data_IF_046590367384
#
_entry.id   IF_046590367384
#
_cell.length_a   1.000
_cell.length_b   1.000
_cell.length_c   1.000
_cell.angle_alpha   90.00
_cell.angle_beta   90.00
_cell.angle_gamma   90.00
#
_symmetry.space_group_name_H-M   'P 1'
#
loop_
_entity.id
_entity.type
_entity.pdbx_description
1 polymer ?
#
# COMPACT_ATOMS: atom_id res chain seq x y z
N UNK A 1 -11.65 -2.96 30.89
CA UNK A 1 -10.59 -2.45 29.73
C UNK A 1 -10.79 -0.91 28.82
N UNK A 2 -10.26 -0.26 29.12
CA UNK A 2 -9.75 1.28 28.87
C UNK A 2 -10.04 1.23 27.21
N UNK A 3 -10.40 2.54 26.48
CA UNK A 3 -10.37 2.89 25.41
C UNK A 3 -10.22 3.99 25.03
N UNK A 4 -8.81 3.28 24.12
CA UNK A 4 -7.84 4.67 23.51
C UNK A 4 -8.24 5.06 22.23
N UNK A 5 -9.18 6.13 22.14
CA UNK A 5 -10.35 6.61 21.18
C UNK A 5 -9.68 7.85 20.60
N UNK A 6 -8.76 9.15 21.18
CA UNK A 6 -8.11 10.04 20.43
C UNK A 6 -6.71 9.14 20.34
N UNK A 7 -5.84 10.51 19.63
CA UNK A 7 -4.64 10.38 19.11
C UNK A 7 -4.36 12.12 18.89
N UNK A 8 -3.37 12.37 20.46
CA UNK A 8 -2.95 13.70 20.59
C UNK A 8 -2.37 14.15 19.04
N UNK A 9 -2.59 15.14 18.58
CA UNK A 9 -1.86 15.76 17.00
C UNK A 9 -0.36 15.82 17.06
N UNK A 10 0.40 16.06 16.69
CA UNK A 10 1.52 15.74 16.53
C UNK A 10 2.09 17.50 17.28
N UNK A 11 1.47 18.08 17.12
CA UNK A 11 2.00 19.80 16.99
C UNK A 11 1.13 20.30 18.11
N UNK A 12 0.53 19.38 19.04
CA UNK A 12 0.26 19.57 20.81
C UNK A 12 1.18 19.18 21.18
N UNK A 13 2.26 20.44 22.06
CA UNK A 13 3.15 20.12 23.34
C UNK A 13 2.74 19.56 24.71
N UNK A 14 2.56 18.47 25.02
CA UNK A 14 2.54 18.18 26.01
C UNK A 14 4.01 18.22 26.44
N UNK A 15 3.87 18.50 28.43
CA UNK A 15 4.63 18.62 29.31
C UNK A 15 5.81 17.23 29.44
N UNK A 16 6.58 17.40 29.08
CA UNK A 16 7.44 16.11 29.05
C UNK A 16 7.29 15.09 30.16
N UNK A 17 7.19 15.52 31.35
CA UNK A 17 6.93 14.85 32.45
C UNK A 17 5.56 14.32 32.12
N UNK A 18 4.62 14.82 31.14
CA UNK A 18 3.02 13.94 31.22
C UNK A 18 3.36 12.63 30.49
N UNK A 19 4.34 12.94 29.41
CA UNK A 19 4.79 12.06 28.33
C UNK A 19 5.66 10.92 29.10
N UNK A 20 6.33 11.50 29.87
CA UNK A 20 7.20 10.28 30.83
C UNK A 20 6.52 9.21 31.66
N UNK A 21 5.34 9.80 32.29
CA UNK A 21 4.66 8.67 33.21
C UNK A 21 3.75 7.95 32.44
N UNK A 22 3.20 8.26 31.43
CA UNK A 22 2.51 7.88 30.29
C UNK A 22 2.43 5.91 30.52
N UNK A 23 2.23 5.17 30.57
CA UNK A 23 2.37 3.96 30.67
C UNK A 23 2.36 3.83 28.73
N UNK A 24 3.46 2.95 28.39
CA UNK A 24 3.62 2.53 26.72
C UNK A 24 2.66 1.09 25.99
N UNK A 25 2.35 1.59 25.59
CA UNK A 25 1.93 0.32 24.62
C UNK A 25 2.90 0.42 23.29
N UNK A 26 3.65 -1.10 23.19
CA UNK A 26 4.33 -1.44 22.17
C UNK A 26 4.11 -1.86 21.11
N UNK A 27 3.87 -1.93 19.74
CA UNK A 27 3.25 -2.30 18.60
C UNK A 27 4.44 -2.82 17.87
N UNK A 28 4.33 -3.63 17.06
CA UNK A 28 4.46 -3.78 15.75
C UNK A 28 3.89 -2.69 14.99
N UNK A 29 4.81 -2.71 13.45
CA UNK A 29 4.02 -2.03 12.48
C UNK A 29 2.94 -2.20 11.82
N UNK A 30 2.69 -3.70 11.71
CA UNK A 30 1.41 -4.08 11.42
C UNK A 30 0.07 -3.45 12.23
N UNK A 31 0.19 -3.91 13.50
CA UNK A 31 -0.51 -3.51 15.01
C UNK A 31 -1.22 -2.10 14.82
N UNK A 32 0.10 -1.29 14.50
CA UNK A 32 -0.23 0.42 14.41
C UNK A 32 -0.74 0.99 13.46
N UNK A 33 -1.10 0.21 12.35
CA UNK A 33 -2.00 0.33 10.54
C UNK A 33 -3.50 -0.17 11.23
N UNK A 34 -3.86 -0.48 12.23
CA UNK A 34 -5.04 -1.11 12.88
C UNK A 34 -6.10 -0.01 13.47
N UNK A 35 -6.90 0.03 12.60
CA UNK A 35 -7.48 1.49 13.57
C UNK A 35 -8.47 0.45 14.68
N UNK A 36 -8.90 -0.50 14.75
CA UNK A 36 -9.16 -1.47 16.01
C UNK A 36 -8.65 -2.26 16.56
N UNK A 37 -8.38 -2.38 17.29
CA UNK A 37 -6.89 -3.60 17.86
C UNK A 37 -7.66 -3.83 19.71
N UNK A 38 -7.43 -5.10 20.12
CA UNK A 38 -7.49 -5.26 21.75
C UNK A 38 -5.77 -5.64 21.68
N UNK A 39 -5.29 -4.93 22.81
CA UNK A 39 -3.85 -4.79 22.92
C UNK A 39 -3.57 -4.62 24.74
N UNK A 40 -2.19 -5.23 25.04
CA UNK A 40 -1.93 -4.59 26.10
C UNK A 40 -1.14 -4.18 26.52
N UNK A 41 -0.89 -3.34 27.30
CA UNK A 41 -0.10 -1.98 27.74
C UNK A 41 0.96 -3.22 28.38
N UNK A 42 2.47 -2.03 28.08
CA UNK A 42 3.53 -3.06 28.64
C UNK A 42 3.59 -2.82 30.59
N UNK A 43 2.46 -1.97 30.74
CA UNK A 43 2.30 -2.57 32.65
C UNK A 43 1.06 -4.17 32.82
N UNK A 44 0.87 -4.51 31.71
CA UNK A 44 -0.17 -5.43 31.78
C UNK A 44 -1.62 -5.46 31.69
N UNK A 45 -2.05 -4.13 31.78
CA UNK A 45 -3.09 -3.38 31.61
C UNK A 45 -3.68 -4.00 30.14
N UNK A 46 -5.13 -4.38 29.80
CA UNK A 46 -5.83 -4.42 28.71
C UNK A 46 -6.64 -3.34 27.72
N UNK A 47 -6.01 -3.20 26.94
CA UNK A 47 -7.14 -1.92 26.54
C UNK A 47 -7.25 -2.28 24.62
N UNK A 48 -8.39 -1.51 24.54
CA UNK A 48 -8.90 -1.18 23.56
C UNK A 48 -8.29 -0.26 22.66
N UNK A 49 -7.72 0.05 21.03
CA UNK A 49 -7.58 1.12 20.37
C UNK A 49 -8.80 0.97 19.42
N UNK A 50 -9.55 2.67 19.11
CA UNK A 50 -10.13 2.39 18.49
C UNK A 50 -10.39 3.87 17.65
N UNK A 51 -9.58 3.81 16.75
CA UNK A 51 -9.21 5.29 15.72
C UNK A 51 -9.87 5.16 14.34
N UNK A 52 -9.99 6.48 13.90
CA UNK A 52 -10.48 6.66 12.82
C UNK A 52 -9.65 5.97 11.68
N UNK A 53 -10.61 5.07 10.58
CA UNK A 53 -9.98 4.54 9.48
C UNK A 53 -8.79 5.18 9.06
N UNK A 54 -7.58 4.68 8.21
CA UNK A 54 -6.06 4.92 8.12
C UNK A 54 -5.42 5.56 8.55
N UNK A 55 -5.54 5.60 10.11
CA UNK A 55 -4.53 6.10 11.23
C UNK A 55 -3.84 4.85 11.20
N UNK A 56 -2.10 5.58 11.25
CA UNK A 56 -0.93 5.15 11.28
C UNK A 56 -0.10 5.24 12.81
N UNK A 57 -0.38 4.66 13.46
CA UNK A 57 0.58 5.55 14.87
C UNK A 57 2.19 5.11 14.29
N UNK A 58 2.41 6.56 14.90
CA UNK A 58 4.52 6.42 14.74
C UNK A 58 4.92 6.25 16.47
N UNK A 59 5.78 5.94 16.47
CA UNK A 59 6.48 5.83 17.07
C UNK A 59 6.69 7.25 18.56
N UNK A 60 6.27 7.25 19.31
CA UNK A 60 5.98 8.53 19.92
C UNK A 60 4.60 8.80 20.10
N UNK A 61 3.77 8.70 19.28
CA UNK A 61 1.95 9.71 19.69
C UNK A 61 1.40 8.85 20.39
N UNK A 62 0.92 9.71 21.05
CA UNK A 62 0.09 9.75 22.76
C UNK A 62 -1.03 9.61 22.27
N UNK A 63 -1.76 8.32 22.78
CA UNK A 63 -3.29 8.05 22.79
C UNK A 63 -4.34 8.69 24.26
N UNK A 64 -5.04 8.76 24.11
CA UNK A 64 -5.98 9.28 24.78
C UNK A 64 -7.07 8.70 25.30
N UNK A 65 -7.11 7.75 26.21
CA UNK A 65 -7.96 7.05 27.24
C UNK A 65 -9.53 7.85 26.87
N UNK A 66 -10.81 6.80 27.05
CA UNK A 66 -11.71 7.82 27.35
C UNK A 66 -11.98 8.22 28.84
N UNK A 67 -11.49 7.24 29.53
CA UNK A 67 -10.94 8.37 31.07
C UNK A 67 -9.96 9.23 31.76
N UNK A 68 -9.27 9.68 29.60
CA UNK A 68 -8.11 10.94 30.06
C UNK A 68 -7.22 10.04 30.15
N UNK A 69 -7.13 8.99 30.36
CA UNK A 69 -5.45 8.30 30.77
C UNK A 69 -4.71 8.46 29.35
N UNK A 70 -3.56 8.67 29.81
CA UNK A 70 -2.41 8.52 28.56
C UNK A 70 -1.34 7.58 28.58
N UNK A 71 -1.42 7.43 27.18
CA UNK A 71 -0.14 6.46 26.92
C UNK A 71 0.26 7.01 25.50
N UNK A 72 1.48 6.09 25.51
CA UNK A 72 2.35 6.50 24.70
C UNK A 72 2.64 5.17 23.66
N UNK A 73 2.87 5.46 22.49
CA UNK A 73 3.21 4.36 21.49
C UNK A 73 4.64 4.15 21.61
N UNK A 74 5.05 3.19 21.58
CA UNK A 74 6.50 2.41 21.01
C UNK A 74 6.56 1.69 19.86
N UNK A 75 7.49 1.74 19.03
CA UNK A 75 7.19 0.83 18.11
C UNK A 75 8.01 -0.24 18.24
N UNK A 76 7.81 -1.35 18.19
CA UNK A 76 8.02 -2.74 18.63
C UNK A 76 9.86 -3.22 18.01
N UNK A 77 10.74 -3.72 18.58
CA UNK A 77 11.56 -4.11 17.90
C UNK A 77 11.11 -5.17 16.83
N UNK A 78 11.13 -5.39 15.28
CA UNK A 78 10.54 -6.55 14.38
C UNK A 78 11.54 -7.04 13.69
N UNK A 79 11.30 -8.14 12.65
CA UNK A 79 12.21 -8.68 12.39
C UNK A 79 12.84 -7.81 10.26
N UNK A 80 13.81 -7.17 10.27
CA UNK A 80 13.61 -6.07 9.41
C UNK A 80 14.60 -6.77 8.34
N UNK A 81 14.50 -6.17 6.83
CA UNK A 81 15.78 -6.15 5.88
C UNK A 81 16.56 -4.76 6.09
N UNK A 82 18.03 -4.53 6.72
CA UNK A 82 18.07 -3.27 6.91
C UNK A 82 19.48 -3.54 5.20
N UNK A 83 19.06 -2.72 4.11
CA UNK A 83 19.81 -2.40 2.75
C UNK A 83 20.57 -1.22 2.84
N UNK A 84 21.81 -1.39 2.39
CA UNK A 84 23.21 -0.47 2.45
C UNK A 84 23.46 -0.66 0.94
N UNK A 85 23.83 0.46 0.10
CA UNK A 85 25.09 0.57 -1.15
C UNK A 85 26.04 1.54 -0.69
N UNK A 86 27.00 1.13 -1.85
CA UNK A 86 28.06 1.91 -1.61
C UNK A 86 27.94 2.78 -2.49
N UNK A 87 26.82 3.55 -2.99
CA UNK A 87 26.62 4.79 -3.62
C UNK A 87 24.83 4.90 -3.34
N UNK A 88 25.12 6.29 -3.57
CA UNK A 88 23.28 6.59 -3.40
C UNK A 88 22.31 6.13 -4.48
N UNK A 89 23.18 6.46 -5.59
CA UNK A 89 22.24 5.49 -6.99
C UNK A 89 21.97 4.26 -6.44
N UNK A 90 21.89 3.50 -6.56
CA UNK A 90 21.81 2.14 -6.48
C UNK A 90 21.17 2.15 -5.09
N UNK A 91 21.02 2.96 -3.78
CA UNK A 91 19.70 2.87 -2.83
C UNK A 91 18.46 3.18 -3.73
N UNK A 92 18.75 4.31 -4.64
CA UNK A 92 17.48 5.14 -5.19
C UNK A 92 16.83 4.23 -6.09
N UNK A 93 17.73 3.37 -6.85
CA UNK A 93 16.86 2.35 -8.11
C UNK A 93 16.47 0.96 -7.32
N UNK A 94 17.42 0.96 -6.02
CA UNK A 94 16.19 -0.04 -5.09
C UNK A 94 14.88 0.76 -4.46
N UNK A 95 14.96 1.80 -3.87
CA UNK A 95 13.89 2.24 -3.34
C UNK A 95 12.56 2.59 -3.96
N UNK A 96 13.16 2.83 -5.77
CA UNK A 96 12.09 2.80 -6.74
C UNK A 96 11.28 1.02 -6.90
N UNK A 97 12.66 0.36 -6.59
CA UNK A 97 12.12 -0.85 -7.32
C UNK A 97 10.85 -1.34 -6.13
N UNK A 98 11.63 -1.20 -5.04
CA UNK A 98 10.18 -1.48 -3.61
C UNK A 98 9.03 -0.55 -3.91
N UNK A 99 9.19 0.36 -4.09
CA UNK A 99 8.11 1.79 -4.42
C UNK A 99 6.88 1.14 -5.65
N UNK A 100 7.65 0.29 -6.72
CA UNK A 100 6.45 0.09 -7.51
C UNK A 100 6.00 -1.92 -7.02
N UNK A 101 6.47 -1.87 -5.80
CA UNK A 101 6.06 -3.09 -5.55
C UNK A 101 4.83 -2.85 -4.01
N UNK A 102 4.53 -1.49 -3.86
CA UNK A 102 3.95 -1.04 -3.00
C UNK A 102 4.50 -1.56 -1.50
N UNK A 103 6.04 -1.87 -1.33
CA UNK A 103 6.21 -2.55 -0.30
C UNK A 103 6.70 -1.49 0.90
N UNK A 104 5.84 -1.21 1.92
CA UNK A 104 6.69 -0.74 2.93
C UNK A 104 8.04 -0.44 3.44
N UNK A 105 8.37 0.78 3.04
CA UNK A 105 9.91 0.60 3.33
C UNK A 105 9.95 2.40 4.38
N UNK A 106 10.94 1.79 5.37
CA UNK A 106 11.69 3.18 5.99
C UNK A 106 12.99 3.52 5.23
N UNK A 107 13.17 5.05 4.74
CA UNK A 107 14.12 5.82 4.16
C UNK A 107 15.04 6.38 5.53
N UNK A 108 16.11 5.88 5.09
CA UNK A 108 16.66 6.96 6.18
C UNK A 108 18.31 7.24 5.21
N UNK A 109 19.27 8.16 6.32
CA UNK A 109 20.55 8.39 5.27
C UNK A 109 21.34 7.35 5.84
N UNK A 110 21.34 7.05 4.01
CA UNK A 110 22.72 5.67 3.31
C UNK A 110 21.89 4.20 3.76
N UNK A 111 20.53 4.41 4.35
CA UNK A 111 20.00 3.13 4.18
C UNK A 111 18.21 2.43 4.03
N UNK A 112 18.06 1.81 3.33
CA UNK A 112 16.46 1.72 3.07
C UNK A 112 16.34 -0.11 4.59
N UNK A 113 15.07 0.52 5.01
CA UNK A 113 14.34 -0.98 5.89
C UNK A 113 13.41 -1.26 5.64
N UNK A 114 12.99 -2.43 5.85
CA UNK A 114 11.81 -3.04 5.38
C UNK A 114 11.43 -4.25 5.72
N UNK A 115 10.26 -4.82 6.44
CA UNK A 115 10.26 -6.14 6.78
C UNK A 115 10.98 -7.38 6.06
N UNK A 116 11.44 -8.40 6.97
CA UNK A 116 11.78 -9.60 6.49
C UNK A 116 11.39 -10.15 5.70
N UNK A 117 11.81 -9.95 4.16
CA UNK A 117 11.15 -11.06 2.79
C UNK A 117 12.07 -11.51 2.18
N UNK A 118 12.27 -12.70 2.19
CA UNK A 118 13.70 -13.43 1.50
C UNK A 118 13.56 -13.03 -0.35
N UNK A 119 11.98 -13.06 -0.90
CA UNK A 119 12.17 -12.71 -2.16
C UNK A 119 12.40 -11.55 -2.17
N UNK A 120 12.48 -10.07 -1.75
CA UNK A 120 13.12 -8.95 -1.75
C UNK A 120 14.26 -9.05 -1.40
N UNK A 121 14.62 -9.61 -0.27
CA UNK A 121 16.21 -9.66 -0.40
C UNK A 121 16.94 -10.03 -1.36
N UNK A 122 16.81 -11.07 -1.44
CA UNK A 122 17.35 -11.89 -3.03
C UNK A 122 17.15 -10.64 -4.38
N UNK A 123 16.18 -10.10 -4.84
CA UNK A 123 15.68 -9.43 -5.45
C UNK A 123 17.10 -7.98 -5.38
N UNK A 124 17.21 -7.50 -4.08
CA UNK A 124 17.94 -5.95 -3.54
C UNK A 124 19.23 -6.60 -3.78
N UNK A 125 19.32 -7.96 -3.67
CA UNK A 125 21.16 -8.83 -3.93
C UNK A 125 21.50 -8.33 -5.32
N UNK A 126 20.79 -8.69 -5.80
CA UNK A 126 20.84 -8.39 -7.39
C UNK A 126 21.01 -7.45 -8.07
N UNK A 127 20.29 -6.48 -7.17
CA UNK A 127 20.51 -4.69 -7.47
C UNK A 127 22.12 -4.39 -6.93
N UNK A 128 22.50 -4.62 -6.50
CA UNK A 128 23.86 -4.56 -5.99
C UNK A 128 24.10 -4.39 -4.58
N UNK A 129 22.75 -4.18 -3.80
CA UNK A 129 22.77 -3.84 -2.68
C UNK A 129 23.11 -4.85 -1.40
N UNK A 130 24.06 -4.17 -0.11
CA UNK A 130 24.10 -5.57 1.46
C UNK A 130 23.10 -5.41 1.64
N UNK A 131 22.49 -6.73 1.93
CA UNK A 131 21.14 -6.63 2.74
C UNK A 131 21.57 -7.57 4.16
N UNK A 132 21.50 -7.29 5.43
CA UNK A 132 21.22 -7.65 6.33
C UNK A 132 20.12 -7.65 7.08
N UNK A 133 20.05 -8.81 7.95
CA UNK A 133 18.98 -8.82 8.68
C UNK A 133 19.17 -8.56 10.09
N UNK A 134 17.94 -7.63 10.78
CA UNK A 134 18.22 -6.91 12.63
C UNK A 134 16.82 -6.81 13.21
N UNK A 135 17.12 -6.94 14.09
CA UNK A 135 15.61 -6.59 15.35
C UNK A 135 15.61 -4.89 15.40
N UNK A 136 14.77 -4.56 14.90
CA UNK A 136 14.80 -2.71 14.76
C UNK A 136 13.36 -2.84 14.84
N UNK A 137 12.94 -1.54 15.82
CA UNK A 137 11.60 -0.84 15.27
C UNK A 137 11.75 -0.53 13.97
N UNK A 138 10.58 -0.52 12.96
CA UNK A 138 10.05 -0.13 11.64
C UNK A 138 9.41 1.02 11.36
N UNK A 139 9.79 1.96 10.72
CA UNK A 139 8.89 3.35 10.84
C UNK A 139 8.47 3.26 9.05
N UNK A 140 7.98 2.84 8.53
CA UNK A 140 8.02 3.18 6.77
C UNK A 140 7.42 4.32 6.27
N UNK A 141 8.28 4.74 5.28
CA UNK A 141 7.30 6.40 4.99
C UNK A 141 6.28 5.78 4.55
N UNK A 142 5.06 7.34 5.07
CA UNK A 142 4.04 7.36 4.33
C UNK A 142 4.22 7.72 3.16
N UNK A 143 2.91 7.06 2.19
CA UNK A 143 2.87 7.84 1.02
C UNK A 143 2.34 9.23 0.60
N UNK A 144 3.10 9.47 -0.01
CA UNK A 144 2.83 11.18 -0.68
C UNK A 144 1.29 11.77 -0.65
N UNK A 145 0.42 11.06 -0.92
CA UNK A 145 -1.05 11.31 -0.59
C UNK A 145 -1.70 11.35 0.52
N UNK A 146 -1.10 10.83 1.72
CA UNK A 146 -1.62 10.97 2.66
C UNK A 146 -2.96 10.37 3.35
N UNK A 147 -2.86 9.00 3.33
CA UNK A 147 -4.12 8.15 3.99
C UNK A 147 -3.73 6.51 4.08
N UNK A 148 -3.40 6.11 5.22
CA UNK A 148 -2.99 4.59 5.40
C UNK A 148 -3.73 3.70 4.07
N UNK A 149 -3.32 2.63 3.77
CA UNK A 149 -4.11 1.91 2.59
C UNK A 149 -5.38 1.36 2.59
N UNK A 150 -5.97 2.39 1.54
CA UNK A 150 -7.29 2.47 1.13
C UNK A 150 -7.15 1.39 0.03
N UNK A 151 -7.41 0.21 0.45
CA UNK A 151 -7.92 -0.68 -0.42
C UNK A 151 -9.41 -0.31 -1.09
N UNK A 152 -9.79 0.15 -2.18
CA UNK A 152 -10.59 0.67 -2.63
C UNK A 152 -10.34 1.61 -4.50
N UNK A 153 -10.29 0.54 -4.85
CA UNK A 153 -10.55 0.64 -6.34
C UNK A 153 -11.06 1.44 -7.53
N UNK A 154 -11.61 2.36 -6.98
CA UNK A 154 -12.69 3.47 -7.42
C UNK A 154 -13.36 4.89 -6.47
N UNK A 155 -12.65 5.42 -5.33
CA UNK A 155 -13.21 6.46 -4.99
C UNK A 155 -12.70 7.80 -4.90
N UNK A 156 -11.10 7.30 -4.95
CA UNK A 156 -9.90 8.49 -5.17
C UNK A 156 -9.23 8.38 -7.04
N UNK A 157 -9.76 8.04 -7.15
CA UNK A 157 -9.20 8.19 -9.25
C UNK A 157 -10.26 9.10 -9.29
N UNK A 158 -11.77 8.91 -8.96
CA UNK A 158 -12.76 9.65 -9.77
C UNK A 158 -12.19 11.51 -9.31
N UNK A 159 -12.26 11.56 -7.75
CA UNK A 159 -11.99 12.69 -7.31
C UNK A 159 -10.41 13.46 -7.66
N UNK A 160 -9.30 13.03 -7.41
CA UNK A 160 -8.18 12.98 -7.87
C UNK A 160 -8.35 13.56 -9.39
N UNK A 161 -8.89 13.09 -10.55
CA UNK A 161 -8.98 12.87 -11.72
C UNK A 161 -9.93 14.16 -12.08
N UNK A 162 -10.71 14.48 -11.18
CA UNK A 162 -11.83 15.63 -11.51
C UNK A 162 -11.00 16.87 -10.78
N UNK A 163 -10.50 16.68 -9.90
CA UNK A 163 -9.42 17.97 -9.34
C UNK A 163 -8.24 18.22 -10.50
N UNK A 164 -7.96 17.23 -11.02
CA UNK A 164 -6.50 17.40 -12.08
C UNK A 164 -7.33 18.32 -13.56
N UNK A 165 -8.65 17.56 -13.46
CA UNK A 165 -9.45 18.28 -14.80
C UNK A 165 -9.97 19.65 -14.59
N UNK A 166 -10.04 19.92 -13.41
CA UNK A 166 -10.18 21.52 -12.99
C UNK A 166 -9.31 22.08 -13.44
N UNK A 167 -8.09 22.04 -13.04
CA UNK A 167 -6.36 22.75 -13.17
C UNK A 167 -6.47 22.29 -14.54
N UNK A 168 -6.84 21.53 -15.12
CA UNK A 168 -6.57 21.18 -16.69
C UNK A 168 -7.37 22.67 -17.25
N UNK A 169 -8.46 22.41 -17.02
CA UNK A 169 -9.32 23.65 -17.58
C UNK A 169 -9.06 25.03 -17.07
N UNK A 170 -8.28 25.43 -15.94
CA UNK A 170 -8.28 26.98 -15.30
C UNK A 170 -7.09 27.12 -16.49
N UNK A 171 -6.04 26.54 -17.37
CA UNK A 171 -4.76 26.73 -18.22
C UNK A 171 -5.04 26.34 -19.23
N UNK A 172 -5.78 26.04 -20.03
CA UNK A 172 -6.23 26.02 -21.70
C UNK A 172 -8.19 26.44 -21.90
N UNK A 173 -8.06 26.88 -21.65
CA UNK A 173 -9.65 27.68 -22.07
C UNK A 173 -9.31 28.42 -23.07
N UNK A 174 -9.67 27.70 -24.00
CA UNK A 174 -10.04 27.69 -25.83
C UNK A 174 -10.57 26.16 -26.21
N UNK A 175 -11.90 25.92 -25.59
CA UNK A 175 -12.33 24.65 -26.67
C UNK A 175 -12.68 25.09 -27.72
N UNK A 176 -12.31 24.32 -29.20
CA UNK A 176 -12.94 23.69 -30.81
C UNK A 176 -13.26 22.46 -30.54
N UNK A 177 -14.91 22.80 -30.85
CA UNK A 177 -16.12 22.15 -30.45
C UNK A 177 -15.26 21.27 -32.07
N UNK A 178 -15.57 19.93 -31.89
CA UNK A 178 -15.66 19.15 -32.86
C UNK A 178 -16.75 17.79 -33.01
N UNK A 179 -18.00 18.36 -33.38
CA UNK A 179 -18.92 17.07 -33.27
C UNK A 179 -18.41 15.96 -33.83
N UNK A 180 -18.24 14.78 -33.50
CA UNK A 180 -17.89 13.77 -34.48
C UNK A 180 -19.41 12.28 -34.21
N UNK A 181 -20.37 12.51 -34.58
CA UNK A 181 -21.37 12.05 -34.64
C UNK A 181 -20.66 10.69 -35.40
N UNK A 182 -20.92 9.36 -33.96
CA UNK A 182 -20.30 8.14 -34.97
C UNK A 182 -21.69 7.39 -34.89
N UNK A 183 -22.57 7.44 -35.24
CA UNK A 183 -23.94 6.41 -35.27
C UNK A 183 -23.09 5.01 -35.84
N UNK A 184 -23.04 3.45 -35.12
CA UNK A 184 -22.95 2.36 -35.87
C UNK A 184 -24.22 1.54 -35.64
N UNK A 185 -24.66 1.68 -36.50
CA UNK A 185 -25.41 0.13 -36.78
C UNK A 185 -24.83 -0.93 -37.11
N UNK A 186 -25.27 -1.88 -37.02
CA UNK A 186 -24.70 -3.13 -36.95
C UNK A 186 -25.87 -4.30 -37.19
N UNK A 187 -26.04 -4.76 -38.53
CA UNK A 187 -26.40 -5.04 -38.91
C UNK A 187 -26.25 -5.88 -40.38
N UNK A 188 -25.40 -7.19 -39.91
CA UNK A 188 -24.92 -7.54 -41.39
C UNK A 188 -24.78 -9.40 -40.75
N UNK A 189 -25.64 -9.91 -41.34
CA UNK A 189 -25.59 -11.23 -41.43
C UNK A 189 -25.29 -11.66 -42.47
N UNK A 190 -24.13 -12.78 -43.01
CA UNK A 190 -23.92 -13.19 -44.53
C UNK A 190 -23.36 -14.65 -43.95
N UNK A 191 -24.24 -15.66 -44.56
CA UNK A 191 -23.62 -16.73 -44.88
C UNK A 191 -22.76 -16.72 -46.01
N UNK A 192 -22.04 -17.56 -45.89
CA UNK A 192 -20.53 -18.42 -47.14
C UNK A 192 -20.64 -19.16 -46.73
N UNK A 193 -21.25 -20.36 -47.44
CA UNK A 193 -20.63 -21.56 -48.80
C UNK A 193 -19.95 -21.38 -48.79
N UNK A 194 -18.62 -22.50 -48.42
CA UNK A 194 -17.76 -22.64 -49.56
C UNK A 194 -17.19 -23.82 -50.16
N UNK A 195 -18.01 -24.38 -50.93
CA UNK A 195 -17.99 -25.46 -51.79
C UNK A 195 -16.08 -26.56 -51.98
N UNK A 196 -15.99 -27.26 -51.60
CA UNK A 196 -15.05 -28.23 -51.61
C UNK A 196 -15.35 -29.30 -52.84
N UNK A 197 -14.53 -29.51 -54.52
CA UNK A 197 -14.84 -29.99 -55.33
C UNK A 197 -13.68 -31.44 -54.94
N UNK A 198 -14.65 -32.50 -54.89
CA UNK A 198 -13.98 -33.76 -55.62
C UNK A 198 -13.25 -34.10 -55.61
N UNK A 199 -11.62 -34.35 -55.92
CA UNK A 199 -11.20 -35.22 -57.15
C UNK A 199 -11.52 -36.56 -57.14
N UNK A 200 -11.60 -37.71 -58.15
CA UNK A 200 -12.03 -38.88 -57.95
C UNK A 200 -10.99 -39.88 -57.36
N UNK A 201 -11.49 -40.09 -55.97
CA UNK A 201 -10.97 -41.67 -55.29
C UNK A 201 -10.69 -41.79 -53.82
N UNK A 202 -10.82 -40.64 -53.20
CA UNK A 202 -10.70 -41.13 -51.44
C UNK A 202 -11.90 -41.22 -50.67
N UNK A 203 -12.08 -42.53 -50.48
CA UNK A 203 -13.02 -42.94 -49.41
C UNK A 203 -12.68 -43.09 -47.45
N UNK A 204 -13.65 -42.40 -47.15
CA UNK A 204 -13.17 -42.01 -45.65
C UNK A 204 -13.31 -43.23 -44.83
N UNK A 205 -12.69 -43.51 -43.34
CA UNK A 205 -12.79 -44.21 -42.65
C UNK A 205 -12.11 -43.73 -41.53
N UNK A 206 -13.54 -42.75 -40.49
CA UNK A 206 -13.57 -42.15 -39.47
C UNK A 206 -13.24 -43.41 -38.12
N UNK A 207 -12.18 -43.32 -37.37
CA UNK A 207 -12.16 -44.05 -35.98
C UNK A 207 -12.41 -42.72 -35.39
N UNK A 208 -13.25 -43.17 -34.06
CA UNK A 208 -13.80 -42.84 -33.17
C UNK A 208 -13.05 -42.83 -31.84
N UNK A 209 -12.80 -41.85 -31.24
CA UNK A 209 -11.93 -42.16 -29.59
C UNK A 209 -12.58 -41.16 -28.63
N UNK A 210 -13.51 -41.86 -27.70
CA UNK A 210 -13.76 -41.62 -26.68
C UNK A 210 -13.16 -40.11 -25.75
N UNK A 211 -13.80 -39.73 -25.20
CA UNK A 211 -13.04 -39.11 -24.14
C UNK A 211 -14.00 -39.11 -22.82
N UNK A 212 -13.44 -39.45 -21.77
CA UNK A 212 -13.79 -38.72 -20.40
C UNK A 212 -13.48 -37.59 -20.27
#
# INVERSE_FOLDING_TARGET
MRTLDKRIAPNVKLAASLVARAPTLTLAYDARCKSRLAATLDTGEDVAVLLPRGTVLRDGDVLVADDGALVRIAAAPETVLLVRAADPLTLMRAAYHLGNRHTPVEIGDGYLKLEADPVLADMLRRLGTRVEEARAPFQPEAGAYGGGHKHGHDATFAEDYALAQQVFGEHHGHSHSHDHDHDHDHDHDHDHDHDHQHGPGCTHGHHGHDHH
#
